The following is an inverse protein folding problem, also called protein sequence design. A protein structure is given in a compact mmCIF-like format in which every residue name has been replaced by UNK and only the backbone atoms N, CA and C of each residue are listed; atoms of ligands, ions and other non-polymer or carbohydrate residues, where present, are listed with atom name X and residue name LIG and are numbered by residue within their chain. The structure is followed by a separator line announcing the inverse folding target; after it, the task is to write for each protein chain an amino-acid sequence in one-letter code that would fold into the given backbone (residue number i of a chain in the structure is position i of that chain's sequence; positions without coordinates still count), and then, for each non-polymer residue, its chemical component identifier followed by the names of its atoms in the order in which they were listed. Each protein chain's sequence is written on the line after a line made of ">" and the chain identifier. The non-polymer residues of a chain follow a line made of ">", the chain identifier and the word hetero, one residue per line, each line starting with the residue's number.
data_IF_971604883931
#
_entry.id   IF_971604883931
#
_cell.length_a   1.000
_cell.length_b   1.000
_cell.length_c   1.000
_cell.angle_alpha   90.00
_cell.angle_beta   90.00
_cell.angle_gamma   90.00
#
_symmetry.space_group_name_H-M   'P 1'
#
loop_
_entity.id
_entity.type
_entity.pdbx_description
1 polymer ?
#
# COMPACT_ATOMS: atom_id res chain seq x y z
N UNK A 1 56.54 -53.63 -65.55
CA UNK A 1 56.53 -53.35 -63.43
C UNK A 1 55.12 -52.67 -63.26
N UNK A 2 54.12 -52.64 -62.60
CA UNK A 2 52.60 -52.18 -62.51
C UNK A 2 52.84 -51.21 -61.56
N UNK A 3 52.63 -49.86 -62.19
CA UNK A 3 52.57 -49.13 -61.07
C UNK A 3 50.93 -48.45 -60.34
N UNK A 4 49.85 -49.13 -60.11
CA UNK A 4 48.45 -48.88 -59.85
C UNK A 4 47.99 -50.19 -58.88
N UNK A 5 48.90 -50.75 -58.02
CA UNK A 5 48.48 -50.98 -56.58
C UNK A 5 48.58 -50.22 -55.46
N UNK A 6 49.16 -48.70 -55.08
CA UNK A 6 49.28 -48.49 -54.04
C UNK A 6 47.92 -47.30 -53.88
N UNK A 7 47.13 -47.12 -54.30
CA UNK A 7 46.22 -45.57 -54.62
C UNK A 7 45.29 -46.38 -53.56
N UNK A 8 44.80 -47.72 -53.36
CA UNK A 8 43.55 -48.33 -52.72
C UNK A 8 43.42 -48.51 -51.27
N UNK A 9 44.97 -48.61 -51.14
CA UNK A 9 45.06 -48.88 -49.38
C UNK A 9 44.63 -47.41 -48.42
N UNK A 10 45.32 -46.25 -48.98
CA UNK A 10 45.03 -45.30 -48.13
C UNK A 10 43.86 -44.61 -47.90
N UNK A 11 42.55 -44.78 -49.26
CA UNK A 11 41.74 -44.56 -48.65
C UNK A 11 40.35 -44.95 -48.14
N UNK A 12 41.04 -46.97 -47.28
CA UNK A 12 39.95 -47.07 -46.35
C UNK A 12 40.80 -46.90 -45.26
N UNK A 13 41.92 -46.27 -44.89
CA UNK A 13 42.44 -45.67 -43.52
C UNK A 13 41.88 -44.53 -43.07
N UNK A 14 41.49 -43.53 -44.12
CA UNK A 14 41.08 -42.19 -44.13
C UNK A 14 39.37 -42.61 -43.84
N UNK A 15 38.68 -43.00 -44.01
CA UNK A 15 37.57 -43.55 -43.73
C UNK A 15 36.85 -43.75 -42.28
N UNK A 16 37.85 -44.69 -41.55
CA UNK A 16 37.95 -45.30 -40.74
C UNK A 16 38.23 -44.69 -38.91
N UNK A 17 39.10 -43.76 -40.00
CA UNK A 17 39.26 -42.42 -38.60
C UNK A 17 38.37 -41.58 -38.16
N UNK A 18 37.58 -41.03 -39.95
CA UNK A 18 36.61 -39.97 -39.46
C UNK A 18 35.45 -40.75 -38.84
N UNK A 19 35.48 -42.45 -39.18
CA UNK A 19 34.08 -42.64 -38.44
C UNK A 19 33.96 -42.73 -36.80
N UNK A 20 35.37 -43.10 -36.11
CA UNK A 20 35.60 -43.28 -34.70
C UNK A 20 35.31 -41.50 -34.20
N UNK A 21 35.87 -40.17 -34.83
CA UNK A 21 36.07 -39.09 -34.27
C UNK A 21 34.73 -38.90 -34.45
N UNK A 22 33.39 -39.46 -34.95
CA UNK A 22 32.02 -38.82 -34.92
C UNK A 22 31.33 -39.57 -34.10
N UNK A 23 31.48 -41.09 -33.22
CA UNK A 23 31.28 -41.64 -32.37
C UNK A 23 31.68 -41.14 -31.13
N UNK A 24 32.88 -40.88 -30.62
CA UNK A 24 33.22 -40.02 -29.81
C UNK A 24 32.23 -38.48 -29.67
N UNK A 25 32.34 -38.16 -30.81
CA UNK A 25 31.25 -36.69 -30.34
C UNK A 25 29.66 -36.94 -30.19
N UNK A 26 29.46 -38.21 -30.12
CA UNK A 26 27.95 -38.66 -30.28
C UNK A 26 27.97 -38.99 -28.45
N UNK A 27 29.41 -39.80 -28.17
CA UNK A 27 29.05 -40.14 -26.90
C UNK A 27 29.36 -38.97 -25.98
N UNK A 28 30.30 -37.91 -26.31
CA UNK A 28 30.25 -36.60 -25.39
C UNK A 28 29.18 -35.54 -25.40
N UNK A 29 28.04 -35.64 -26.69
CA UNK A 29 26.84 -34.76 -26.61
C UNK A 29 26.00 -35.77 -25.71
N UNK A 30 26.14 -36.97 -25.60
CA UNK A 30 24.78 -37.72 -24.58
C UNK A 30 25.32 -37.78 -23.18
N UNK A 31 27.04 -37.24 -22.70
CA UNK A 31 27.13 -37.22 -21.44
C UNK A 31 26.71 -36.03 -21.29
N UNK A 32 26.95 -34.95 -21.84
CA UNK A 32 26.53 -33.32 -21.54
C UNK A 32 24.83 -33.02 -21.00
N UNK A 33 24.03 -34.21 -21.36
CA UNK A 33 22.93 -34.21 -21.22
C UNK A 33 22.45 -35.03 -19.86
N UNK A 34 23.18 -35.77 -19.10
CA UNK A 34 23.44 -35.87 -18.22
C UNK A 34 23.68 -35.58 -16.71
N UNK A 35 23.72 -34.45 -17.33
CA UNK A 35 24.07 -33.42 -15.79
C UNK A 35 23.02 -34.04 -14.99
N UNK A 36 22.72 -34.10 -13.75
CA UNK A 36 21.93 -34.01 -12.88
C UNK A 36 21.21 -32.75 -12.65
N UNK A 37 19.83 -32.49 -13.04
CA UNK A 37 19.52 -31.29 -13.09
C UNK A 37 19.84 -30.66 -11.49
N UNK A 38 20.43 -29.13 -11.45
CA UNK A 38 20.87 -28.75 -9.66
C UNK A 38 19.20 -29.09 -9.43
N UNK A 39 19.23 -29.55 -8.31
CA UNK A 39 17.88 -29.02 -7.61
C UNK A 39 18.29 -28.04 -6.74
N UNK A 40 16.49 -27.62 -6.58
CA UNK A 40 17.03 -26.10 -5.70
C UNK A 40 15.40 -26.71 -4.49
N UNK A 41 16.01 -25.84 -3.88
CA UNK A 41 14.79 -25.58 -2.63
C UNK A 41 14.13 -24.33 -3.07
N UNK A 42 13.06 -24.47 -3.15
CA UNK A 42 11.99 -23.40 -3.67
C UNK A 42 10.36 -23.96 -2.39
N UNK A 43 9.76 -22.16 -2.09
CA UNK A 43 8.90 -22.51 -1.41
C UNK A 43 7.51 -22.41 -2.41
N UNK A 44 6.55 -22.97 -2.08
CA UNK A 44 4.86 -23.25 -2.54
C UNK A 44 4.08 -23.15 -2.23
N UNK A 45 2.91 -22.46 -2.21
CA UNK A 45 1.47 -22.42 -1.10
C UNK A 45 0.92 -21.68 -1.29
N UNK A 46 -0.15 -21.49 -0.81
CA UNK A 46 -1.02 -20.06 -0.40
C UNK A 46 -1.02 -19.50 1.13
N UNK A 47 -0.83 -18.71 1.37
CA UNK A 47 -0.90 -17.77 2.74
C UNK A 47 -1.99 -17.15 2.60
N UNK A 48 -3.16 -17.23 3.69
CA UNK A 48 -4.13 -15.98 3.83
C UNK A 48 -3.98 -15.41 4.83
N UNK A 49 -3.44 -14.00 4.69
CA UNK A 49 -3.08 -12.74 5.67
C UNK A 49 -4.11 -12.48 5.72
N UNK A 50 -4.83 -11.72 7.36
CA UNK A 50 -5.73 -10.87 7.84
C UNK A 50 -5.37 -9.40 6.87
N UNK A 51 -6.08 -8.40 6.76
CA UNK A 51 -5.71 -7.19 6.17
C UNK A 51 -5.27 -6.38 7.49
N UNK A 52 -5.28 -7.32 8.43
CA UNK A 52 -4.79 -6.20 9.81
C UNK A 52 -2.91 -6.80 9.79
N UNK A 53 -2.85 -8.03 8.89
CA UNK A 53 -1.38 -8.54 9.15
C UNK A 53 -1.60 -9.81 9.51
N UNK A 54 -2.36 -10.45 10.65
CA UNK A 54 -2.34 -12.01 10.98
C UNK A 54 -2.30 -12.46 10.46
N UNK A 55 -1.31 -14.06 10.40
CA UNK A 55 -1.56 -15.18 9.41
C UNK A 55 -2.54 -15.90 9.93
N UNK A 56 -3.47 -16.16 8.95
CA UNK A 56 -4.95 -16.81 8.79
C UNK A 56 -4.51 -18.40 8.77
N UNK A 57 -4.18 -18.41 7.46
CA UNK A 57 -3.66 -19.83 7.01
C UNK A 57 -2.38 -19.94 6.82
N UNK A 58 -1.69 -20.88 6.32
CA UNK A 58 -0.07 -20.80 5.83
C UNK A 58 0.17 -22.42 5.56
N UNK A 59 -0.03 -22.79 4.35
CA UNK A 59 0.35 -23.77 3.92
C UNK A 59 1.16 -23.85 2.46
N UNK A 60 2.27 -22.50 2.92
CA UNK A 60 3.63 -22.63 2.87
C UNK A 60 4.47 -24.27 2.99
N UNK A 61 5.10 -24.71 2.16
CA UNK A 61 5.60 -25.91 2.18
C UNK A 61 7.44 -25.68 1.27
N UNK A 62 8.31 -26.37 1.61
CA UNK A 62 9.49 -26.37 1.32
C UNK A 62 9.88 -27.47 0.14
N UNK A 63 9.91 -27.56 -1.38
CA UNK A 63 9.92 -28.17 -2.26
C UNK A 63 11.34 -28.22 -2.82
N UNK A 64 11.60 -29.37 -2.98
CA UNK A 64 13.04 -29.77 -3.92
C UNK A 64 12.63 -29.95 -5.29
N UNK A 65 12.94 -29.17 -6.17
CA UNK A 65 12.50 -28.78 -7.29
C UNK A 65 14.35 -28.80 -8.65
N UNK A 66 13.94 -29.05 -9.83
CA UNK A 66 15.09 -28.86 -10.70
C UNK A 66 14.43 -27.41 -10.83
N UNK A 67 16.26 -26.66 -10.95
CA UNK A 67 16.22 -25.32 -11.58
C UNK A 67 15.69 -25.33 -12.75
N UNK A 68 15.35 -25.63 -14.00
CA UNK A 68 14.12 -25.41 -14.56
C UNK A 68 13.01 -24.90 -13.90
N UNK A 69 12.29 -25.55 -13.25
CA UNK A 69 11.18 -25.62 -12.93
C UNK A 69 10.75 -24.69 -11.51
N UNK A 70 11.75 -24.18 -10.98
CA UNK A 70 11.84 -23.29 -9.82
C UNK A 70 10.81 -21.90 -10.19
N UNK A 71 11.27 -21.80 -11.09
CA UNK A 71 10.11 -20.05 -11.34
C UNK A 71 8.57 -20.31 -11.81
N UNK A 72 8.30 -21.94 -11.61
CA UNK A 72 6.92 -22.03 -11.66
C UNK A 72 6.37 -21.80 -10.31
N UNK A 73 6.96 -22.04 -9.42
CA UNK A 73 6.61 -22.41 -8.20
C UNK A 73 6.91 -20.96 -6.84
N UNK A 74 5.47 -20.43 -6.69
CA UNK A 74 5.47 -19.60 -5.94
C UNK A 74 4.42 -19.55 -4.67
N UNK A 75 5.21 -18.11 -3.65
CA UNK A 75 3.80 -17.99 -2.46
C UNK A 75 2.53 -17.31 -2.87
N UNK A 76 1.75 -17.74 -2.90
CA UNK A 76 0.71 -16.66 -3.01
C UNK A 76 0.08 -15.99 -2.07
N UNK A 77 -0.06 -14.94 -1.87
CA UNK A 77 -0.85 -14.18 -0.75
C UNK A 77 -2.18 -13.69 -0.67
N UNK A 78 -2.91 -14.30 -0.28
CA UNK A 78 -4.58 -14.02 -0.07
C UNK A 78 -4.64 -13.12 1.41
N UNK A 79 -5.21 -11.53 0.86
CA UNK A 79 -5.40 -10.94 1.86
C UNK A 79 -7.18 -10.79 2.33
N UNK A 80 -7.72 -11.36 3.75
CA UNK A 80 -9.04 -11.41 4.15
C UNK A 80 -9.12 -10.13 5.08
N UNK A 81 -10.43 -10.37 5.58
CA UNK A 81 -10.50 -9.58 6.82
C UNK A 81 -11.47 -11.17 7.81
N UNK A 82 -10.43 -10.93 9.16
CA UNK A 82 -10.92 -12.14 9.58
C UNK A 82 -12.09 -11.88 10.06
N UNK A 83 -12.43 -12.85 10.88
CA UNK A 83 -13.79 -12.97 11.46
C UNK A 83 -13.66 -11.89 12.97
N UNK A 84 -12.07 -11.98 13.72
CA UNK A 84 -11.80 -11.13 14.98
C UNK A 84 -12.44 -9.70 14.25
N UNK A 85 -11.74 -9.35 13.39
CA UNK A 85 -11.51 -7.81 13.07
C UNK A 85 -12.80 -7.60 12.21
N UNK A 86 -13.79 -8.48 11.37
CA UNK A 86 -14.66 -7.93 11.32
C UNK A 86 -15.93 -7.76 12.16
N UNK A 87 -16.01 -8.63 13.73
CA UNK A 87 -16.65 -8.54 14.76
C UNK A 87 -16.47 -6.95 15.14
N UNK A 88 -14.77 -6.71 15.51
CA UNK A 88 -14.35 -5.71 16.01
C UNK A 88 -14.58 -4.62 15.08
N UNK A 89 -14.63 -4.11 13.71
CA UNK A 89 -15.36 -3.37 12.97
C UNK A 89 -17.21 -3.14 13.18
N UNK A 90 -17.14 -4.16 12.76
CA UNK A 90 -19.16 -4.19 13.15
C UNK A 90 -19.68 -3.46 14.50
N UNK A 91 -19.19 -4.11 16.08
CA UNK A 91 -18.83 -3.23 17.23
C UNK A 91 -18.39 -1.67 17.35
N UNK A 92 -17.25 -1.21 16.76
CA UNK A 92 -16.74 -0.08 16.75
C UNK A 92 -18.22 0.84 15.83
N UNK A 93 -18.60 0.17 14.54
CA UNK A 93 -19.62 1.35 13.94
C UNK A 93 -20.78 0.98 14.74
N UNK A 94 -21.21 0.37 15.09
CA UNK A 94 -22.47 0.65 16.29
C UNK A 94 -22.25 1.57 17.19
N UNK A 95 -21.05 1.28 17.73
CA UNK A 95 -20.80 2.55 19.01
C UNK A 95 -20.63 3.77 18.75
N UNK A 96 -19.73 3.78 17.57
CA UNK A 96 -20.09 5.00 16.60
C UNK A 96 -21.82 6.13 16.19
N UNK A 97 -22.75 4.76 16.04
CA UNK A 97 -24.04 5.14 15.61
C UNK A 97 -24.63 5.75 16.81
N UNK A 98 -24.16 4.64 17.92
CA UNK A 98 -24.91 5.05 18.96
C UNK A 98 -24.70 6.53 19.79
N UNK A 99 -23.30 6.60 19.66
CA UNK A 99 -22.80 8.31 19.98
C UNK A 99 -23.51 9.09 19.64
N UNK A 100 -23.57 8.97 18.15
CA UNK A 100 -24.40 9.99 17.44
C UNK A 100 -25.88 10.42 17.88
N UNK A 101 -26.49 8.93 18.23
CA UNK A 101 -27.89 9.30 18.78
C UNK A 101 -28.18 9.57 20.24
N UNK A 102 -26.59 10.00 20.74
CA UNK A 102 -26.69 10.68 22.51
C UNK A 102 -26.63 9.26 23.52
N UNK A 103 -26.66 8.35 23.13
CA UNK A 103 -26.91 6.71 23.76
C UNK A 103 -25.79 6.31 24.17
N UNK A 104 -24.87 7.86 25.02
CA UNK A 104 -23.50 7.18 25.46
C UNK A 104 -23.15 5.89 26.35
N UNK A 105 -24.34 5.17 27.27
CA UNK A 105 -24.12 4.49 27.97
C UNK A 105 -23.70 2.79 26.80
N UNK A 106 -25.05 2.88 26.05
CA UNK A 106 -24.45 1.91 25.02
C UNK A 106 -23.41 1.66 23.85
N UNK A 107 -23.14 3.11 23.69
CA UNK A 107 -21.78 3.35 22.97
C UNK A 107 -20.79 3.01 23.32
N UNK A 108 -20.66 3.05 24.51
CA UNK A 108 -19.51 2.88 25.36
C UNK A 108 -19.25 1.70 25.62
N UNK A 109 -20.30 0.31 25.58
CA UNK A 109 -20.55 -1.01 25.44
C UNK A 109 -20.34 -1.61 24.80
N UNK A 110 -20.73 -0.57 22.89
CA UNK A 110 -19.88 -1.27 22.16
C UNK A 110 -18.62 -1.09 21.39
N UNK A 111 -18.51 0.22 22.12
CA UNK A 111 -16.78 0.38 22.06
C UNK A 111 -15.58 -0.72 23.00
N UNK A 112 -16.19 -1.03 24.15
CA UNK A 112 -15.57 -1.91 25.05
C UNK A 112 -15.63 -3.49 24.31
N UNK A 113 -16.99 -3.70 23.53
CA UNK A 113 -17.25 -5.04 22.61
C UNK A 113 -16.07 -4.76 21.83
N UNK A 114 -16.09 -3.89 20.81
CA UNK A 114 -14.75 -4.08 19.66
C UNK A 114 -13.38 -4.08 20.33
N UNK A 115 -12.74 -3.17 21.56
CA UNK A 115 -11.85 -3.27 22.00
C UNK A 115 -11.78 -5.24 22.98
N UNK A 116 -12.49 -6.10 22.96
CA UNK A 116 -12.88 -7.25 23.22
C UNK A 116 -12.00 -8.28 22.12
N UNK A 117 -13.07 -7.78 20.71
CA UNK A 117 -12.65 -8.70 19.62
C UNK A 117 -11.19 -8.34 19.40
N UNK A 118 -10.67 -6.90 19.42
CA UNK A 118 -9.54 -6.59 18.85
C UNK A 118 -8.69 -5.55 19.94
N UNK A 119 -8.21 -5.64 20.86
CA UNK A 119 -7.54 -4.74 21.78
C UNK A 119 -6.13 -3.85 20.90
N UNK A 120 -5.75 -3.99 20.02
CA UNK A 120 -4.94 -3.27 19.44
C UNK A 120 -5.56 -2.23 17.91
N UNK A 121 -7.04 -2.25 18.12
CA UNK A 121 -8.19 -2.22 17.14
C UNK A 121 -7.73 -0.72 17.06
N UNK A 122 -7.17 -0.13 16.13
CA UNK A 122 -6.34 1.30 16.39
C UNK A 122 -7.74 2.46 16.27
N UNK A 123 -8.64 2.45 16.06
CA UNK A 123 -9.81 3.02 16.24
C UNK A 123 -10.58 3.48 17.54
N UNK A 124 -10.68 1.94 18.07
CA UNK A 124 -11.06 2.11 19.23
C UNK A 124 -9.96 2.36 20.17
N UNK A 125 -8.77 2.30 20.30
CA UNK A 125 -7.59 3.05 20.94
C UNK A 125 -7.62 4.54 20.81
N UNK A 126 -8.05 5.07 19.55
CA UNK A 126 -7.78 6.84 19.09
C UNK A 126 -9.38 7.28 19.85
N UNK A 127 -10.35 6.30 20.08
CA UNK A 127 -11.69 6.63 20.95
C UNK A 127 -11.14 6.74 22.33
N UNK A 128 -10.76 5.92 23.10
CA UNK A 128 -10.15 5.88 24.08
C UNK A 128 -9.17 7.26 24.67
N UNK A 129 -8.36 6.96 23.79
CA UNK A 129 -7.50 8.26 24.25
C UNK A 129 -8.07 9.70 23.76
N UNK A 130 -9.30 9.79 23.36
CA UNK A 130 -9.70 11.04 23.08
C UNK A 130 -11.07 11.01 24.40
N UNK A 131 -10.81 10.18 25.54
CA UNK A 131 -11.91 10.64 26.50
C UNK A 131 -13.52 9.91 26.18
N UNK A 132 -13.56 8.98 25.24
CA UNK A 132 -14.66 8.34 25.21
C UNK A 132 -15.88 9.67 24.29
N UNK A 133 -15.75 10.46 24.28
CA UNK A 133 -16.42 11.76 23.97
C UNK A 133 -16.40 12.28 22.30
N UNK A 134 -16.10 11.43 21.66
CA UNK A 134 -16.44 11.81 20.12
C UNK A 134 -18.09 11.58 20.12
N UNK A 135 -18.70 12.80 20.71
CA UNK A 135 -20.15 13.22 19.91
C UNK A 135 -20.19 14.35 20.81
N UNK A 136 -20.13 15.51 19.52
CA UNK A 136 -20.61 16.82 19.46
C UNK A 136 -19.80 17.47 20.52
N UNK A 137 -18.68 18.60 19.92
CA UNK A 137 -18.18 19.66 20.69
C UNK A 137 -19.35 20.48 20.97
N UNK A 138 -19.96 20.46 21.85
CA UNK A 138 -20.66 22.16 22.83
C UNK A 138 -21.43 21.63 23.27
N UNK A 139 -21.49 23.18 24.59
CA UNK A 139 -21.62 22.97 26.24
C UNK A 139 -20.50 22.51 27.61
N UNK A 140 -19.93 22.90 28.45
CA UNK A 140 -20.26 24.49 28.79
C UNK A 140 -20.92 24.11 30.16
N UNK A 141 -20.24 24.41 31.21
CA UNK A 141 -20.10 24.76 32.67
C UNK A 141 -19.14 24.66 33.84
N UNK A 142 -18.60 25.69 33.94
CA UNK A 142 -17.43 25.90 34.80
C UNK A 142 -17.57 25.65 36.38
N UNK A 143 -16.52 25.31 37.12
CA UNK A 143 -16.17 25.89 38.24
C UNK A 143 -14.80 25.67 39.00
N UNK A 144 -14.49 27.08 39.28
CA UNK A 144 -13.18 27.44 40.35
C UNK A 144 -12.04 27.02 39.59
N UNK A 145 -10.68 27.49 38.99
CA UNK A 145 -10.52 28.78 39.86
C UNK A 145 -8.93 29.33 38.95
N UNK A 146 -9.01 30.80 39.06
CA UNK A 146 -8.25 32.03 38.91
C UNK A 146 -6.63 31.36 38.01
N UNK A 147 -6.61 31.93 36.73
CA UNK A 147 -5.22 33.28 36.51
C UNK A 147 -5.81 33.82 34.68
N UNK A 148 -5.21 35.04 34.56
CA UNK A 148 -5.23 35.65 34.23
C UNK A 148 -4.26 35.64 32.71
N UNK A 149 -5.00 35.29 31.60
CA UNK A 149 -3.92 35.50 30.59
C UNK A 149 -4.81 35.75 28.61
N UNK A 150 -5.23 36.73 28.70
CA UNK A 150 -5.66 37.35 27.12
C UNK A 150 -4.79 36.29 26.13
N UNK A 151 -5.83 36.09 25.24
CA UNK A 151 -6.64 36.00 24.18
C UNK A 151 -7.03 35.66 22.57
N UNK A 152 -7.60 34.80 22.83
CA UNK A 152 -8.36 34.11 20.92
C UNK A 152 -9.16 32.97 21.03
N UNK A 153 -10.48 33.33 21.24
CA UNK A 153 -11.50 32.31 21.30
C UNK A 153 -11.67 32.33 19.62
N UNK A 154 -11.34 31.29 19.22
CA UNK A 154 -11.58 30.64 18.01
C UNK A 154 -12.74 29.87 17.94
N UNK A 155 -14.17 30.50 17.52
CA UNK A 155 -15.40 30.16 17.62
C UNK A 155 -15.72 29.66 15.62
N UNK A 156 -15.17 28.47 15.38
CA UNK A 156 -14.82 28.34 14.31
C UNK A 156 -16.25 27.58 14.13
N UNK A 157 -17.27 27.74 13.06
CA UNK A 157 -18.35 27.94 13.09
C UNK A 157 -18.58 26.61 12.05
N UNK A 158 -19.14 25.62 12.54
CA UNK A 158 -19.16 24.18 12.65
C UNK A 158 -20.05 24.44 10.47
N UNK A 159 -18.93 23.71 9.62
CA UNK A 159 -19.83 23.95 8.38
C UNK A 159 -20.82 22.41 8.05
N UNK A 160 -21.52 22.74 7.24
CA UNK A 160 -22.24 21.24 6.59
C UNK A 160 -21.36 20.65 5.99
N UNK A 161 -21.79 19.25 6.47
CA UNK A 161 -21.24 18.29 5.73
C UNK A 161 -20.56 18.45 4.04
N UNK A 162 -19.08 17.79 3.63
CA UNK A 162 -18.75 17.77 2.08
C UNK A 162 -18.98 16.48 1.67
N UNK A 163 -19.79 16.56 0.52
CA UNK A 163 -19.88 15.05 -0.22
C UNK A 163 -18.49 14.87 -0.52
N UNK A 164 -18.10 14.18 -0.26
CA UNK A 164 -16.38 13.59 -0.68
C UNK A 164 -15.94 12.81 -2.15
N UNK A 165 -16.92 12.06 -2.04
CA UNK A 165 -17.00 11.39 -3.55
C UNK A 165 -16.67 11.67 -4.89
N UNK A 166 -17.15 13.05 -4.88
CA UNK A 166 -16.97 14.05 -6.19
C UNK A 166 -15.75 14.46 -6.18
N UNK A 167 -15.04 14.54 -5.07
CA UNK A 167 -13.92 15.32 -5.27
C UNK A 167 -12.17 14.22 -5.48
N UNK A 168 -12.84 12.74 -5.41
CA UNK A 168 -11.70 11.76 -6.00
C UNK A 168 -12.02 11.56 -7.31
N UNK A 169 -10.99 11.52 -8.24
CA UNK A 169 -10.73 11.80 -9.63
C UNK A 169 -11.22 10.44 -9.99
N UNK A 170 -11.95 10.12 -11.32
CA UNK A 170 -12.70 9.46 -11.74
C UNK A 170 -11.72 8.05 -12.46
N UNK A 171 -10.65 9.10 -13.21
CA UNK A 171 -9.60 8.01 -14.08
C UNK A 171 -8.55 9.14 -13.55
N UNK A 172 -7.11 8.50 -14.03
CA UNK A 172 -5.71 9.44 -14.28
C UNK A 172 -5.28 8.56 -15.12
N UNK A 173 -4.63 9.23 -16.39
CA UNK A 173 -3.87 9.12 -17.24
C UNK A 173 -2.73 8.25 -16.99
N UNK A 174 -2.55 6.98 -17.72
CA UNK A 174 -1.30 6.02 -16.96
C UNK A 174 -1.33 5.09 -15.60
N UNK A 175 -3.02 5.09 -15.23
CA UNK A 175 -3.23 4.59 -14.16
C UNK A 175 -4.41 3.92 -13.99
N UNK A 176 -4.51 2.21 -13.84
CA UNK A 176 -5.96 1.84 -13.71
C UNK A 176 -6.23 2.08 -11.83
N UNK A 177 -7.61 2.29 -12.26
CA UNK A 177 -8.35 3.22 -11.42
C UNK A 177 -9.45 1.91 -10.50
N UNK A 178 -8.75 1.98 -9.11
CA UNK A 178 -9.06 1.14 -8.11
C UNK A 178 -10.96 1.64 -7.39
N UNK A 179 -11.72 0.75 -6.92
CA UNK A 179 -12.62 1.09 -6.16
C UNK A 179 -12.69 2.34 -5.34
N UNK A 180 -13.89 3.27 -4.80
CA UNK A 180 -13.63 4.09 -3.85
C UNK A 180 -14.59 3.62 -2.54
N UNK A 181 -13.66 3.89 -1.56
CA UNK A 181 -13.75 3.46 -0.21
C UNK A 181 -14.08 4.93 0.41
N UNK A 182 -14.95 4.83 1.40
CA UNK A 182 -15.62 5.31 1.95
C UNK A 182 -15.64 5.41 3.05
N UNK A 183 -15.25 6.30 4.35
CA UNK A 183 -15.30 6.17 5.90
C UNK A 183 -15.71 7.49 6.44
N UNK A 184 -16.48 6.87 7.75
CA UNK A 184 -17.36 8.62 8.18
C UNK A 184 -15.41 9.59 8.06
N UNK A 185 -16.41 10.88 7.55
CA UNK A 185 -15.65 11.93 7.93
C UNK A 185 -14.56 11.40 5.99
N UNK A 186 -14.27 10.39 5.85
CA UNK A 186 -13.11 10.49 4.47
C UNK A 186 -13.64 9.62 3.56
N UNK A 187 -13.20 9.94 2.23
CA UNK A 187 -12.93 9.02 1.11
C UNK A 187 -11.78 8.74 0.34
N UNK A 188 -11.62 7.72 -0.05
CA UNK A 188 -10.26 7.56 -0.47
C UNK A 188 -10.63 6.95 -1.92
N UNK A 189 -9.46 6.47 -2.67
CA UNK A 189 -8.92 5.70 -3.92
C UNK A 189 -8.08 5.34 -3.93
N UNK A 190 -7.90 3.88 -4.44
CA UNK A 190 -6.14 3.67 -4.74
C UNK A 190 -5.98 3.37 -6.53
N UNK A 191 -5.11 3.91 -7.25
CA UNK A 191 -4.56 3.68 -8.38
C UNK A 191 -3.18 2.98 -8.09
N UNK A 192 -3.30 2.19 -9.61
CA UNK A 192 -2.18 1.16 -9.89
C UNK A 192 -1.71 2.07 -11.11
N UNK A 193 -0.27 2.25 -10.87
CA UNK A 193 0.31 2.64 -12.52
C UNK A 193 0.63 1.40 -13.13
N UNK A 194 0.26 1.87 -14.74
CA UNK A 194 -0.03 0.91 -15.71
C UNK A 194 1.69 0.88 -15.96
N UNK A 195 2.21 -0.27 -16.39
CA UNK A 195 3.29 -0.34 -17.20
C UNK A 195 3.91 0.64 -18.05
N UNK A 196 5.21 1.29 -18.23
CA UNK A 196 5.87 2.14 -19.15
C UNK A 196 5.35 3.58 -18.61
N UNK A 197 4.33 4.02 -17.78
CA UNK A 197 3.46 5.67 -17.92
C UNK A 197 4.94 5.93 -16.63
N UNK A 198 4.64 5.27 -15.71
CA UNK A 198 4.97 5.90 -14.11
C UNK A 198 5.83 5.26 -13.71
N UNK A 199 6.63 4.73 -14.37
CA UNK A 199 8.17 3.57 -13.88
C UNK A 199 8.24 4.13 -12.65
N UNK A 200 8.18 5.00 -11.99
CA UNK A 200 9.18 5.40 -10.92
C UNK A 200 7.65 5.04 -9.54
N UNK A 201 6.18 5.03 -9.92
CA UNK A 201 6.16 4.58 -8.90
C UNK A 201 5.20 3.42 -8.77
N UNK A 202 4.93 2.94 -7.25
CA UNK A 202 4.68 1.06 -7.33
C UNK A 202 3.55 1.66 -6.52
N UNK A 203 2.87 2.63 -6.38
CA UNK A 203 1.32 3.02 -5.54
C UNK A 203 0.85 4.48 -5.26
N UNK A 204 -0.14 4.64 -6.07
CA UNK A 204 -0.90 5.76 -5.11
C UNK A 204 -1.80 5.76 -4.88
N UNK A 205 -2.13 6.59 -3.85
CA UNK A 205 -4.11 7.16 -3.16
C UNK A 205 -3.91 7.83 -3.16
N UNK A 206 -5.64 8.73 -3.57
CA UNK A 206 -5.88 9.83 -3.30
C UNK A 206 -7.02 9.74 -2.41
N UNK A 207 -6.66 10.31 -1.31
CA UNK A 207 -7.53 10.71 0.12
C UNK A 207 -8.08 12.12 0.19
N UNK A 208 -9.29 12.25 0.59
CA UNK A 208 -10.15 13.13 1.12
C UNK A 208 -10.39 12.93 2.58
N UNK A 209 -10.86 14.18 3.20
CA UNK A 209 -11.32 14.16 5.15
C UNK A 209 -11.55 15.82 4.60
N UNK A 210 -13.34 15.33 5.32
CA UNK A 210 -13.94 16.61 5.85
C UNK A 210 -13.55 16.86 7.75
N UNK A 211 -13.12 17.56 7.94
CA UNK A 211 -13.02 17.98 9.26
C UNK A 211 -14.01 19.03 9.76
N UNK A 212 -14.99 19.47 9.22
CA UNK A 212 -15.84 20.09 9.44
C UNK A 212 -15.53 21.61 9.87
N UNK A 213 -14.12 22.05 10.11
CA UNK A 213 -13.88 23.21 10.28
C UNK A 213 -11.91 23.03 9.42
N UNK A 214 -11.72 24.48 8.95
CA UNK A 214 -10.71 25.19 8.90
C UNK A 214 -9.65 24.56 9.45
N UNK A 215 -9.43 24.94 10.80
CA UNK A 215 -8.69 25.03 11.96
C UNK A 215 -8.67 23.51 11.99
N UNK A 216 -9.47 22.40 12.27
CA UNK A 216 -9.17 21.01 12.03
C UNK A 216 -8.67 20.61 11.11
N UNK A 217 -8.97 21.19 9.82
CA UNK A 217 -8.08 20.45 8.58
C UNK A 217 -6.64 20.63 8.70
N UNK A 218 -6.41 22.24 8.79
CA UNK A 218 -5.51 22.67 8.81
C UNK A 218 -4.34 21.71 9.79
N UNK A 219 -4.76 21.23 11.48
CA UNK A 219 -3.85 21.13 12.04
C UNK A 219 -3.94 18.99 11.85
N UNK A 220 -4.39 18.71 11.29
CA UNK A 220 -4.54 17.58 10.73
C UNK A 220 -2.89 17.52 9.53
N UNK A 221 -2.96 18.74 8.77
CA UNK A 221 -1.96 18.19 7.62
C UNK A 221 -0.81 18.66 8.33
N UNK A 222 -0.47 19.48 10.07
CA UNK A 222 0.18 20.51 10.77
C UNK A 222 1.09 18.72 11.48
N UNK A 223 0.09 17.97 12.58
CA UNK A 223 0.17 17.36 13.21
C UNK A 223 0.24 15.90 12.40
N UNK A 224 -0.28 15.40 11.33
CA UNK A 224 -0.30 14.11 10.91
C UNK A 224 0.47 13.97 9.55
N UNK A 225 0.46 14.67 8.57
CA UNK A 225 1.11 14.54 7.34
C UNK A 225 2.21 15.06 7.84
N UNK A 226 2.97 16.54 8.47
CA UNK A 226 4.08 16.88 8.61
C UNK A 226 5.13 15.81 9.46
N UNK A 227 3.91 15.42 10.37
CA UNK A 227 4.89 14.22 11.37
C UNK A 227 5.78 12.91 10.81
N UNK A 228 4.40 12.56 10.13
CA UNK A 228 4.64 11.10 9.34
C UNK A 228 5.16 11.12 8.45
N UNK A 229 5.29 12.35 7.26
CA UNK A 229 6.48 12.30 6.17
C UNK A 229 7.74 13.88 6.71
N UNK A 230 7.79 13.64 7.57
CA UNK A 230 9.05 14.73 8.34
C UNK A 230 10.42 14.78 7.10
N UNK A 231 10.30 14.21 5.95
CA UNK A 231 12.02 14.17 5.42
C UNK A 231 11.64 15.31 3.99
N UNK A 232 12.93 15.17 3.43
CA UNK A 232 12.19 16.79 2.30
C UNK A 232 11.46 17.31 2.32
N UNK A 233 10.97 18.63 3.23
CA UNK A 233 9.82 18.82 3.33
C UNK A 233 9.99 20.05 2.53
N UNK A 234 8.86 20.45 1.55
CA UNK A 234 8.82 21.18 0.42
C UNK A 234 7.50 22.05 0.49
N UNK A 235 7.06 23.22 0.04
CA UNK A 235 5.47 23.83 -0.31
C UNK A 235 5.49 24.03 -1.72
N UNK A 236 4.40 23.27 -2.20
CA UNK A 236 4.04 23.63 -3.08
C UNK A 236 2.92 24.03 -3.84
N UNK A 237 2.67 24.80 -4.62
CA UNK A 237 1.36 25.57 -5.22
C UNK A 237 0.58 24.64 -5.97
N UNK A 238 -0.87 24.04 -5.56
CA UNK A 238 -1.79 23.66 -6.27
C UNK A 238 -2.94 23.97 -6.09
N UNK A 239 -3.44 24.54 -7.08
CA UNK A 239 -4.77 25.30 -7.68
C UNK A 239 -4.75 25.92 -6.71
N UNK A 240 -3.67 27.12 -6.61
CA UNK A 240 -3.69 28.48 -5.57
C UNK A 240 -3.80 28.02 -4.16
N UNK A 241 -3.70 26.87 -3.71
CA UNK A 241 -3.63 26.32 -2.25
C UNK A 241 -1.88 26.10 -2.42
N UNK A 242 -1.25 26.56 -1.01
CA UNK A 242 -0.10 26.18 -0.64
C UNK A 242 -0.20 24.66 -0.31
N UNK A 243 0.43 23.73 -0.88
CA UNK A 243 0.05 22.14 -0.14
C UNK A 243 1.53 21.89 0.22
N UNK A 244 1.45 21.07 1.16
CA UNK A 244 2.74 20.65 2.22
C UNK A 244 3.20 19.47 1.10
N UNK A 245 4.53 19.02 0.59
CA UNK A 245 4.83 17.68 0.10
C UNK A 245 6.03 17.39 1.26
N UNK A 246 6.19 16.23 1.80
CA UNK A 246 7.42 15.66 2.18
C UNK A 246 6.98 14.05 2.28
N UNK A 247 7.95 13.56 2.74
CA UNK A 247 8.37 12.24 2.29
C UNK A 247 8.21 11.24 3.94
N UNK A 248 8.29 9.97 3.54
CA UNK A 248 8.28 8.78 4.48
C UNK A 248 9.64 7.93 3.60
N UNK A 249 11.10 7.93 3.89
CA UNK A 249 12.11 7.30 3.60
C UNK A 249 11.90 5.88 4.19
N UNK A 250 11.64 4.70 3.33
CA UNK A 250 12.56 4.66 2.48
C UNK A 250 11.35 4.79 1.35
N UNK A 251 10.03 4.35 1.02
CA UNK A 251 9.03 4.27 0.33
C UNK A 251 8.00 5.64 0.11
N UNK A 252 7.49 6.28 1.14
CA UNK A 252 6.27 7.41 0.36
C UNK A 252 6.86 8.47 0.61
N UNK A 253 5.58 9.33 -0.91
CA UNK A 253 5.57 10.99 -0.16
C UNK A 253 4.40 10.86 -0.13
N UNK A 254 3.97 12.06 0.18
CA UNK A 254 2.85 12.85 0.61
C UNK A 254 2.67 14.39 -0.40
N UNK A 255 1.62 14.49 -0.57
CA UNK A 255 1.13 15.97 -1.23
C UNK A 255 0.20 16.40 -0.38
N UNK A 256 -0.35 17.22 0.79
CA UNK A 256 -1.62 17.33 1.47
C UNK A 256 -1.96 19.18 1.65
N UNK A 257 -3.10 19.01 1.07
CA UNK A 257 -3.33 21.02 1.11
C UNK A 257 -5.07 20.60 1.50
N UNK A 258 -5.53 21.90 1.97
CA UNK A 258 -6.87 22.29 2.32
C UNK A 258 -7.25 23.35 1.47
N UNK A 259 -8.70 22.79 1.63
CA UNK A 259 -9.65 23.97 0.57
C UNK A 259 -11.00 23.93 1.63
N UNK A 260 -10.97 25.49 2.09
CA UNK A 260 -11.67 24.99 3.73
C UNK A 260 -11.95 24.21 4.44
N UNK A 261 -12.92 23.59 5.07
CA UNK A 261 -12.71 22.26 5.78
C UNK A 261 -12.10 20.87 5.07
N UNK A 262 -11.39 20.98 4.01
CA UNK A 262 -11.51 19.28 3.35
C UNK A 262 -10.18 19.96 3.22
N UNK A 263 -9.63 18.38 3.70
CA UNK A 263 -8.35 18.39 3.24
C UNK A 263 -8.20 17.29 2.03
N UNK A 264 -7.57 17.34 0.92
CA UNK A 264 -6.73 16.46 -0.13
C UNK A 264 -5.47 15.61 0.15
N UNK A 265 -5.25 14.79 0.23
CA UNK A 265 -3.55 14.24 0.74
C UNK A 265 -3.14 13.06 -0.35
N UNK A 266 -2.60 12.98 -1.41
CA UNK A 266 -1.98 12.23 -2.46
C UNK A 266 -0.99 11.61 -1.64
N UNK A 267 -1.25 10.22 -1.32
CA UNK A 267 0.17 9.17 -0.93
C UNK A 267 0.82 8.71 -1.93
N UNK A 268 1.81 8.60 -2.37
CA UNK A 268 2.27 7.84 -3.72
C UNK A 268 3.89 7.02 -3.16
N UNK A 269 3.64 5.72 -3.16
CA UNK A 269 5.00 4.60 -2.56
C UNK A 269 5.87 4.98 -4.64
N UNK A 270 7.18 4.99 -4.02
CA UNK A 270 8.13 4.67 -4.72
C UNK A 270 8.52 3.52 -5.34
N UNK A 271 8.70 3.16 -6.72
CA UNK A 271 9.94 1.85 -6.75
C UNK A 271 10.99 1.98 -6.74
N UNK A 272 11.57 3.13 -6.38
CA UNK A 272 13.22 3.31 -6.48
C UNK A 272 13.70 3.18 -5.17
N UNK A 273 12.81 3.57 -4.10
CA UNK A 273 13.15 3.78 -3.19
C UNK A 273 13.42 5.48 -2.81
N UNK A 274 13.12 6.17 -4.00
CA UNK A 274 13.19 7.32 -4.08
C UNK A 274 12.40 8.40 -3.53
N UNK A 275 11.75 8.55 -2.26
CA UNK A 275 10.51 8.52 -2.23
C UNK A 275 10.50 10.47 -2.64
N UNK A 276 11.62 11.86 -2.39
CA UNK A 276 11.82 12.75 -2.94
C UNK A 276 11.79 12.77 -4.68
N UNK A 277 12.14 12.03 -5.58
CA UNK A 277 11.65 11.81 -6.64
C UNK A 277 10.61 11.69 -7.50
N UNK A 278 9.47 11.41 -6.15
CA UNK A 278 8.02 11.77 -6.83
C UNK A 278 7.38 12.87 -6.84
N UNK A 279 8.01 13.92 -6.90
CA UNK A 279 7.34 15.12 -6.47
C UNK A 279 6.95 15.64 -7.71
N UNK A 280 7.27 15.63 -9.25
CA UNK A 280 6.85 16.07 -10.15
C UNK A 280 5.68 14.92 -10.41
N UNK A 281 5.36 14.16 -10.25
CA UNK A 281 4.77 12.97 -10.46
C UNK A 281 3.72 13.16 -9.36
N UNK A 282 3.55 13.81 -8.31
CA UNK A 282 2.80 13.58 -7.48
C UNK A 282 1.86 15.49 -7.47
N UNK A 283 2.90 16.17 -7.80
CA UNK A 283 2.19 17.48 -8.66
C UNK A 283 1.47 17.05 -9.19
N UNK A 284 1.32 16.66 -10.75
CA UNK A 284 1.25 16.13 -11.43
C UNK A 284 -0.35 15.27 -11.20
N UNK A 285 -0.68 14.72 -10.57
CA UNK A 285 -1.54 13.93 -9.83
C UNK A 285 -2.58 15.06 -9.52
N UNK A 286 -1.92 16.04 -8.62
CA UNK A 286 -2.72 16.69 -7.63
C UNK A 286 -3.61 18.31 -8.70
N UNK A 287 -3.09 18.53 -9.86
CA UNK A 287 -4.30 19.11 -10.47
C UNK A 287 -4.94 18.73 -11.04
N UNK A 288 -5.51 17.07 -10.73
CA UNK A 288 -6.50 16.56 -11.46
C UNK A 288 -7.64 16.49 -10.86
N UNK A 289 -7.14 16.39 -9.29
CA UNK A 289 -7.87 16.47 -7.78
C UNK A 289 -8.71 17.62 -7.38
N UNK A 290 -10.18 17.67 -7.64
CA UNK A 290 -11.40 18.62 -7.30
C UNK A 290 -11.07 19.43 -6.07
#
# INVERSE_FOLDING_TARGET
>A
MNFQSMQFSRKRLILAVLAGAFLLLAIGALALRLRPESEVKVRAGTKIVCIYGETLKNDVKELLVSRSEAGRYRVIVEKVLCDRHRKAQEAFERAQKLAREGKKAEALKAFKEAASYDPDFRDVKAWIASGGASGSSSSGNSSGESNSGSGASSSGTQTKPVALTPLLPASLDGYESGPILKETGAASRTFMPLPKKHANVSSLVVRVYDFGTTTRAQRFIDNVSRKLYSKNPKTVGVNGAAAYFGTQPPLYATLAWRKGQVVREIVMGSAENKPQSLLEDITWVSDRVR
#
